data_IF_890664304274
#
_entry.id   IF_890664304274
#
_cell.length_a   1.000
_cell.length_b   1.000
_cell.length_c   1.000
_cell.angle_alpha   90.00
_cell.angle_beta   90.00
_cell.angle_gamma   90.00
#
_symmetry.space_group_name_H-M   'P 1'
#
loop_
_entity.id
_entity.type
_entity.pdbx_description
1 polymer ?
#
# COMPACT_ATOMS: atom_id res chain seq x y z
N UNK A 1 5.13 36.19 5.09
CA UNK A 1 4.30 35.81 3.93
C UNK A 1 4.51 34.38 3.91
N UNK A 2 3.33 33.41 4.98
CA UNK A 2 3.81 32.09 4.95
C UNK A 2 3.02 31.76 3.64
N UNK A 3 4.18 31.03 2.95
CA UNK A 3 3.98 30.76 1.54
C UNK A 3 2.54 29.13 1.53
N UNK A 4 1.71 29.06 0.55
CA UNK A 4 0.69 28.21 0.42
C UNK A 4 0.83 26.74 1.30
N UNK A 5 0.33 26.49 1.98
CA UNK A 5 0.20 25.11 2.48
C UNK A 5 -1.15 24.64 1.55
N UNK A 6 -1.21 24.31 0.22
CA UNK A 6 -1.99 23.54 -0.54
C UNK A 6 -2.46 22.36 0.34
N UNK A 7 -3.01 21.73 1.06
CA UNK A 7 -3.88 20.76 1.50
C UNK A 7 -4.11 19.91 0.04
N UNK A 8 -3.13 18.72 -0.39
CA UNK A 8 -3.58 18.17 -1.68
C UNK A 8 -4.89 17.42 -1.96
N UNK A 9 -5.27 17.47 -2.08
CA UNK A 9 -7.06 16.38 -2.02
C UNK A 9 -6.21 15.00 -2.03
N UNK A 10 -6.59 14.50 -1.34
CA UNK A 10 -6.66 13.00 -1.75
C UNK A 10 -6.84 12.81 -2.71
N UNK A 11 -5.80 12.26 -4.01
CA UNK A 11 -6.44 11.37 -5.57
C UNK A 11 -7.49 10.62 -5.40
N UNK A 12 -8.68 10.91 -5.79
CA UNK A 12 -9.76 9.33 -6.01
C UNK A 12 -9.06 8.22 -6.02
N UNK A 13 -9.85 7.49 -5.33
CA UNK A 13 -9.10 6.30 -5.78
C UNK A 13 -9.52 5.69 -7.35
N UNK A 14 -8.49 5.12 -8.25
CA UNK A 14 -8.33 4.69 -9.63
C UNK A 14 -9.35 3.58 -9.27
N UNK A 15 -10.27 3.20 -10.37
CA UNK A 15 -10.46 2.00 -10.90
C UNK A 15 -9.77 1.25 -12.00
N UNK A 16 -8.99 0.04 -11.68
CA UNK A 16 -8.15 -0.43 -11.95
C UNK A 16 -8.01 -1.83 -12.25
N UNK A 17 -7.89 -2.65 -13.06
CA UNK A 17 -7.72 -4.67 -13.63
C UNK A 17 -6.69 -4.76 -12.86
N UNK A 18 -7.12 -5.26 -11.47
CA UNK A 18 -6.61 -6.24 -10.30
C UNK A 18 -6.83 -7.19 -10.65
N UNK A 19 -5.29 -8.23 -10.07
CA UNK A 19 -5.13 -9.72 -10.43
C UNK A 19 -6.35 -10.41 -9.56
N UNK A 20 -6.82 -11.48 -9.71
CA UNK A 20 -7.91 -11.89 -9.23
C UNK A 20 -7.06 -12.59 -7.62
N UNK A 21 -8.03 -12.66 -6.79
CA UNK A 21 -7.86 -12.82 -5.47
C UNK A 21 -7.51 -11.57 -4.53
N UNK A 22 -7.38 -9.93 -4.68
CA UNK A 22 -7.27 -9.02 -4.78
C UNK A 22 -8.47 -8.40 -3.53
N UNK A 23 -8.25 -8.51 -2.17
CA UNK A 23 -8.92 -7.66 -1.03
C UNK A 23 -8.65 -6.43 -0.85
N UNK A 24 -10.09 -5.96 -0.08
CA UNK A 24 -9.28 -4.43 0.22
C UNK A 24 -7.89 -4.76 1.57
N UNK A 25 -7.35 -3.19 1.43
CA UNK A 25 -6.30 -3.11 1.92
C UNK A 25 -4.82 -4.08 1.49
N UNK A 26 -5.09 -4.79 0.18
CA UNK A 26 -3.98 -5.39 -0.41
C UNK A 26 -3.05 -4.25 -1.08
N UNK A 27 -1.80 -4.69 -1.19
CA UNK A 27 -0.75 -4.23 -2.16
C UNK A 27 -1.17 -4.20 -3.86
N UNK A 28 -1.18 -3.62 -4.56
CA UNK A 28 -1.47 -3.79 -5.89
C UNK A 28 -0.77 -2.66 -6.96
N UNK A 29 0.08 -4.09 -8.06
CA UNK A 29 0.35 -3.29 -9.11
C UNK A 29 -0.27 -3.27 -10.30
N UNK A 30 -0.44 -2.16 -11.09
CA UNK A 30 -1.31 -2.75 -12.72
C UNK A 30 -0.73 -1.60 -13.44
N UNK A 31 0.64 -2.49 -14.31
CA UNK A 31 1.19 -1.20 -15.15
C UNK A 31 1.93 -0.75 -14.41
N UNK A 32 2.53 0.43 -14.62
CA UNK A 32 3.31 1.42 -13.82
C UNK A 32 2.50 1.91 -12.89
N UNK A 33 0.92 1.56 -12.18
CA UNK A 33 0.57 2.21 -10.94
C UNK A 33 0.83 1.16 -10.21
N UNK A 34 1.13 1.65 -8.67
CA UNK A 34 1.47 0.62 -7.36
C UNK A 34 0.57 1.59 -6.59
N UNK A 35 -0.22 0.76 -5.34
CA UNK A 35 -1.18 1.37 -4.70
C UNK A 35 -1.66 0.57 -3.75
N UNK A 36 -2.47 0.78 -2.98
CA UNK A 36 -3.46 -0.07 -2.29
C UNK A 36 -5.13 -0.16 -2.73
N UNK A 37 -5.57 -1.78 -2.86
CA UNK A 37 -6.66 -1.96 -2.92
C UNK A 37 -7.60 -0.81 -1.67
N UNK A 38 -9.21 -0.16 -2.32
CA UNK A 38 -9.74 0.22 -1.22
C UNK A 38 -10.73 -0.81 -0.65
N UNK A 39 -11.34 -1.56 -2.39
CA UNK A 39 -12.30 -2.38 -2.08
C UNK A 39 -11.43 -4.19 -2.52
N UNK A 40 -12.31 -4.91 -1.98
CA UNK A 40 -12.28 -6.45 -3.15
C UNK A 40 -11.95 -6.33 -4.28
N UNK A 41 -11.35 -7.24 -5.03
CA UNK A 41 -11.74 -6.90 -7.17
C UNK A 41 -13.25 -7.57 -6.97
N UNK A 42 -13.98 -6.84 -7.94
CA UNK A 42 -15.16 -7.09 -8.25
C UNK A 42 -15.60 -8.33 -8.91
N UNK A 43 -16.65 -9.33 -8.55
CA UNK A 43 -16.55 -10.68 -9.05
C UNK A 43 -18.02 -10.83 -8.76
N UNK A 44 -18.76 -11.07 -10.09
CA UNK A 44 -20.17 -11.15 -10.57
C UNK A 44 -20.81 -12.49 -9.93
N UNK A 45 -19.79 -13.63 -9.77
CA UNK A 45 -19.78 -14.69 -9.74
C UNK A 45 -20.19 -14.77 -7.91
N UNK A 46 -19.35 -14.10 -6.90
CA UNK A 46 -19.22 -13.84 -5.52
C UNK A 46 -19.82 -12.34 -5.28
N UNK A 47 -20.51 -11.74 -6.13
CA UNK A 47 -20.99 -10.66 -5.70
C UNK A 47 -20.30 -9.89 -4.87
N UNK A 48 -18.62 -9.94 -4.55
CA UNK A 48 -17.90 -9.04 -4.24
C UNK A 48 -17.33 -7.87 -4.94
N UNK A 49 -16.71 -6.95 -4.24
CA UNK A 49 -16.05 -5.69 -4.80
C UNK A 49 -17.12 -4.08 -4.11
N UNK A 50 -16.71 -3.11 -4.60
CA UNK A 50 -17.08 -1.85 -4.69
C UNK A 50 -18.91 -2.02 -5.52
N UNK A 51 -19.31 -1.11 -5.18
CA UNK A 51 -20.73 -0.88 -5.77
C UNK A 51 -20.41 -0.15 -7.36
N UNK A 52 -21.04 -0.41 -8.51
CA UNK A 52 -20.67 0.20 -9.65
C UNK A 52 -19.13 -0.19 -10.28
N UNK A 53 -18.15 -1.04 -9.59
CA UNK A 53 -16.91 -1.55 -10.21
C UNK A 53 -16.89 -2.50 -11.18
N UNK A 54 -16.84 -2.24 -12.46
CA UNK A 54 -16.54 -3.67 -13.57
C UNK A 54 -16.14 -5.15 -13.01
N UNK A 55 -16.54 -6.25 -13.46
CA UNK A 55 -15.93 -7.53 -13.35
C UNK A 55 -14.55 -7.20 -13.21
N UNK A 56 -14.06 -8.06 -12.42
CA UNK A 56 -12.22 -7.89 -12.56
C UNK A 56 -11.37 -6.85 -12.22
N UNK A 57 -12.15 -6.02 -11.48
CA UNK A 57 -11.48 -3.99 -11.55
C UNK A 57 -11.51 -4.03 -9.87
N UNK A 58 -11.13 -3.21 -9.25
CA UNK A 58 -10.93 -2.73 -8.30
C UNK A 58 -10.61 -1.25 -8.06
N UNK A 59 -11.45 -0.36 -6.48
CA UNK A 59 -10.70 1.18 -7.00
C UNK A 59 -9.52 0.83 -6.01
N UNK A 60 -8.38 1.48 -6.68
CA UNK A 60 -6.82 1.56 -6.01
C UNK A 60 -6.37 2.83 -5.54
N UNK A 61 -5.63 3.06 -4.74
CA UNK A 61 -5.23 4.45 -3.65
C UNK A 61 -3.93 4.61 -3.89
N UNK A 62 -3.54 5.07 -5.37
CA UNK A 62 -2.08 5.64 -5.34
C UNK A 62 -1.72 6.72 -4.62
N UNK A 63 -2.23 7.52 -3.62
CA UNK A 63 -1.41 8.24 -2.83
C UNK A 63 -1.93 8.09 -1.02
N UNK A 64 -1.79 8.60 -0.36
CA UNK A 64 -1.99 8.67 0.83
C UNK A 64 -1.01 7.56 1.91
N UNK A 65 -1.10 7.30 2.71
CA UNK A 65 -0.15 6.44 3.96
C UNK A 65 -1.04 5.50 4.51
N UNK A 66 -0.17 3.92 4.34
CA UNK A 66 -0.91 3.37 4.43
C UNK A 66 -0.29 2.42 5.19
N UNK A 67 -1.17 1.50 6.01
CA UNK A 67 -0.40 0.08 7.20
C UNK A 67 -0.32 -1.02 5.86
N UNK A 68 0.83 -1.48 5.78
CA UNK A 68 1.10 -2.57 5.23
C UNK A 68 1.97 -3.98 5.44
N UNK A 69 1.77 -5.04 5.37
CA UNK A 69 2.56 -6.29 5.85
C UNK A 69 3.73 -6.35 5.29
N UNK A 70 4.60 -6.44 5.75
CA UNK A 70 6.16 -6.94 4.78
C UNK A 70 6.58 -7.87 5.95
N UNK A 71 7.22 -9.43 5.04
CA UNK A 71 7.50 -10.18 5.61
C UNK A 71 9.06 -9.91 6.39
N UNK A 72 9.90 -9.27 5.97
CA UNK A 72 10.77 -8.68 6.38
C UNK A 72 10.68 -7.42 7.85
N UNK A 73 11.80 -7.71 8.96
CA UNK A 73 11.90 -6.52 9.93
C UNK A 73 12.51 -5.22 9.31
N UNK A 74 11.61 -4.42 9.63
CA UNK A 74 12.14 -2.88 8.97
C UNK A 74 12.28 -1.97 10.16
N UNK A 75 13.35 -2.00 10.69
CA UNK A 75 13.80 -0.86 11.65
C UNK A 75 13.33 0.61 11.35
N UNK A 76 14.32 1.03 10.53
CA UNK A 76 14.13 1.90 9.68
C UNK A 76 13.17 3.16 8.98
N UNK A 77 13.17 4.31 9.27
CA UNK A 77 12.45 4.91 8.37
C UNK A 77 13.00 5.43 7.02
N UNK A 78 12.30 5.63 6.02
CA UNK A 78 12.78 5.68 4.60
C UNK A 78 13.17 4.42 3.72
N UNK A 79 12.90 3.47 4.34
CA UNK A 79 13.20 2.10 3.83
C UNK A 79 12.13 1.95 2.61
N UNK A 80 12.98 1.77 1.69
CA UNK A 80 12.13 1.00 0.10
C UNK A 80 11.60 -0.21 0.47
N UNK A 81 10.55 0.11 -0.05
CA UNK A 81 9.43 -1.13 0.07
C UNK A 81 8.80 -1.51 -1.41
N UNK A 82 9.35 -2.48 -1.61
CA UNK A 82 9.56 -3.65 -3.24
C UNK A 82 7.86 -4.09 -3.10
N UNK A 83 7.05 -3.90 -4.10
CA UNK A 83 6.17 -4.77 -4.95
C UNK A 83 6.90 -6.25 -5.34
N UNK A 84 6.46 -7.08 -5.56
CA UNK A 84 6.91 -8.39 -6.14
C UNK A 84 5.52 -8.73 -7.17
N UNK A 85 5.93 -9.66 -8.47
CA UNK A 85 5.05 -10.11 -9.57
C UNK A 85 3.69 -10.80 -8.61
N UNK A 86 4.00 -11.31 -7.42
CA UNK A 86 3.01 -12.13 -6.64
C UNK A 86 1.97 -10.98 -5.95
N UNK A 87 2.09 -9.93 -5.82
CA UNK A 87 1.81 -8.32 -4.78
C UNK A 87 2.27 -8.58 -3.82
N UNK A 88 3.13 -9.57 -3.39
CA UNK A 88 3.39 -9.31 -2.29
C UNK A 88 4.93 -8.46 -1.58
N UNK A 89 4.49 -7.63 -0.92
CA UNK A 89 5.43 -6.64 -0.17
C UNK A 89 7.20 -7.36 0.20
N UNK A 90 8.04 -6.55 -0.12
CA UNK A 90 9.42 -7.61 0.61
C UNK A 90 10.11 -5.91 0.10
N UNK A 91 11.91 -5.93 1.17
CA UNK A 91 12.28 -4.86 1.09
C UNK A 91 13.76 -5.25 -0.02
N UNK A 92 13.40 -6.27 -0.67
CA UNK A 92 14.39 -6.35 -1.98
C UNK A 92 14.33 -5.84 -3.05
N UNK A 93 15.27 -5.29 -3.37
CA UNK A 93 15.20 -5.01 -4.94
C UNK A 93 15.20 -5.35 -6.64
N UNK A 94 15.94 -6.27 -6.24
CA UNK A 94 16.14 -7.04 -7.61
C UNK A 94 14.68 -7.65 -8.06
N UNK A 95 14.37 -7.28 -9.17
CA UNK A 95 13.60 -7.55 -10.38
C UNK A 95 12.14 -7.60 -9.87
N UNK A 96 11.17 -6.60 -8.59
CA UNK A 96 10.66 -5.91 -8.04
C UNK A 96 10.61 -4.72 -8.11
N UNK A 97 9.10 -4.06 -7.94
CA UNK A 97 9.09 -2.98 -8.35
C UNK A 97 8.84 -1.87 -7.33
N UNK A 98 9.83 -0.32 -7.09
CA UNK A 98 9.38 0.44 -6.14
C UNK A 98 8.16 0.65 -5.75
N UNK A 99 7.40 -0.03 -4.81
CA UNK A 99 5.90 0.46 -4.06
C UNK A 99 5.85 1.58 -3.32
N UNK A 100 6.95 1.71 -2.70
CA UNK A 100 7.21 3.09 -1.67
C UNK A 100 8.34 3.27 -0.74
N UNK A 101 8.45 4.30 0.41
CA UNK A 101 9.29 4.35 1.28
C UNK A 101 8.15 4.39 2.22
N UNK A 102 9.37 3.84 3.51
CA UNK A 102 8.54 3.33 5.22
C UNK A 102 8.41 5.34 5.64
N UNK A 103 7.19 5.45 6.20
CA UNK A 103 7.24 6.61 6.69
C UNK A 103 7.39 6.60 8.56
N UNK A 104 7.87 7.24 9.69
CA UNK A 104 8.05 7.21 11.00
C UNK A 104 6.92 7.38 11.18
N UNK A 105 6.43 6.69 12.77
CA UNK A 105 5.27 6.94 13.20
C UNK A 105 5.79 7.83 14.55
N UNK A 106 4.68 8.46 14.33
CA UNK A 106 4.92 9.58 15.70
C UNK A 106 3.58 9.09 16.26
N UNK A 107 4.64 8.86 17.93
CA UNK A 107 3.12 8.55 18.88
C UNK A 107 4.24 9.64 20.04
N UNK A 108 2.61 10.21 20.30
CA UNK A 108 2.82 11.56 21.29
C UNK A 108 4.25 12.34 21.11
N UNK A 109 4.45 12.47 20.20
CA UNK A 109 5.41 13.53 20.19
C UNK A 109 6.65 12.94 19.38
N UNK A 110 6.97 11.75 19.75
CA UNK A 110 8.19 11.06 19.45
C UNK A 110 8.04 9.86 18.63
N UNK A 111 8.95 10.07 17.16
CA UNK A 111 9.53 9.19 16.54
C UNK A 111 9.84 7.28 16.97
N UNK A 112 8.60 7.00 16.91
CA UNK A 112 8.90 5.60 17.43
C UNK A 112 9.16 4.49 16.53
N UNK A 113 9.80 4.88 15.18
CA UNK A 113 10.12 4.34 13.67
C UNK A 113 9.33 3.84 12.70
N UNK A 114 9.50 2.83 12.00
CA UNK A 114 8.27 2.46 10.83
C UNK A 114 7.90 0.79 11.04
N UNK A 115 8.46 0.80 12.41
CA UNK A 115 8.21 -0.87 12.48
C UNK A 115 6.81 -0.94 13.58
N UNK A 116 6.06 -1.33 13.19
CA UNK A 116 5.41 -2.22 14.17
C UNK A 116 5.97 -3.96 14.43
N UNK A 117 6.40 -3.97 15.29
CA UNK A 117 6.88 -5.48 15.64
C UNK A 117 5.68 -6.54 15.67
N UNK A 118 6.26 -7.35 15.65
CA UNK A 118 5.15 -8.35 15.95
C UNK A 118 5.07 -8.98 16.90
N UNK A 119 3.43 -9.28 17.25
CA UNK A 119 3.22 -10.05 18.49
C UNK A 119 4.18 -11.66 18.41
N UNK A 120 4.51 -11.98 19.33
CA UNK A 120 5.40 -13.16 19.62
C UNK A 120 5.14 -14.48 18.80
N UNK A 121 5.06 -14.11 17.75
CA UNK A 121 4.92 -15.81 17.52
C UNK A 121 5.27 -15.95 15.53
N UNK A 122 5.68 -14.70 14.97
CA UNK A 122 6.50 -14.98 13.53
C UNK A 122 6.28 -14.29 12.46
N UNK A 123 8.09 -14.02 12.14
CA UNK A 123 8.30 -13.09 10.80
C UNK A 123 7.60 -12.54 10.19
N UNK A 124 6.76 -11.44 10.27
CA UNK A 124 6.04 -10.88 9.58
C UNK A 124 5.67 -9.23 10.36
N UNK A 125 6.39 -8.09 9.88
CA UNK A 125 6.25 -6.30 10.36
C UNK A 125 5.09 -5.77 9.73
N UNK A 126 4.45 -5.10 10.41
CA UNK A 126 3.78 -3.72 9.39
C UNK A 126 4.68 -2.44 9.46
N UNK A 127 4.30 -1.77 8.67
CA UNK A 127 4.75 -0.86 8.39
C UNK A 127 3.94 0.74 7.74
N UNK A 128 4.25 1.59 7.84
CA UNK A 128 3.58 2.91 7.14
C UNK A 128 4.22 2.82 6.15
N UNK A 129 3.80 3.03 4.62
CA UNK A 129 4.76 3.08 3.65
C UNK A 129 3.69 4.15 2.55
N UNK A 130 4.37 5.07 1.93
CA UNK A 130 3.19 5.93 0.55
C UNK A 130 3.99 5.66 -0.35
N UNK A 131 2.71 4.82 -1.16
CA UNK A 131 3.04 4.52 -3.06
C UNK A 131 3.79 5.52 -3.64
N UNK A 132 4.57 5.39 -4.19
CA UNK A 132 5.03 5.72 -4.81
C UNK A 132 4.14 6.31 -6.71
N UNK A 133 3.96 7.26 -6.45
CA UNK A 133 3.55 7.75 -8.05
C UNK A 133 4.45 7.60 -9.28
N UNK A 134 4.65 6.79 -9.77
CA UNK A 134 5.19 6.41 -11.09
C UNK A 134 4.14 7.30 -12.65
#
# INVERSE_FOLDING_TARGET
MAKNCILAPTEPARVLPVPAGTVSGAPVKVGGFVGVAAADRADAATKKGAVGCPDGYAPVEVTGLWEVKVPEVVAAAGTAIYIKADQTLTTTATDNTLFGHTEPIIQRGVPIGATKVVDSGGVQGTVYVRPVKV
#
